data_IF_146302549636
#
_entry.id   IF_146302549636
#
_cell.length_a   1.000
_cell.length_b   1.000
_cell.length_c   1.000
_cell.angle_alpha   90.00
_cell.angle_beta   90.00
_cell.angle_gamma   90.00
#
_symmetry.space_group_name_H-M   'P 1'
#
loop_
_entity.id
_entity.type
_entity.pdbx_description
1 polymer ?
#
# COMPACT_ATOMS: atom_id res chain seq x y z
N UNK A 1 79.15 23.68 66.85
CA UNK A 1 78.23 24.14 66.14
C UNK A 1 77.32 23.53 65.81
N UNK A 2 75.73 23.15 66.01
CA UNK A 2 75.02 22.29 65.80
C UNK A 2 74.07 22.14 64.70
N UNK A 3 74.14 21.41 63.60
CA UNK A 3 73.50 21.52 62.26
C UNK A 3 72.38 21.48 62.63
N UNK A 4 71.44 22.01 62.26
CA UNK A 4 70.27 21.38 62.58
C UNK A 4 69.54 20.93 61.07
N UNK A 5 69.32 19.27 60.75
CA UNK A 5 68.45 19.23 59.93
C UNK A 5 66.99 19.59 59.24
N UNK A 6 66.64 20.20 58.52
CA UNK A 6 65.60 20.31 58.05
C UNK A 6 65.12 19.18 56.95
N UNK A 7 64.10 18.74 57.36
CA UNK A 7 63.29 17.74 57.10
C UNK A 7 62.46 18.45 56.21
N UNK A 8 62.50 18.11 54.43
CA UNK A 8 61.27 18.46 53.54
C UNK A 8 60.46 17.44 53.91
N UNK A 9 59.12 17.45 53.83
CA UNK A 9 57.95 16.78 53.88
C UNK A 9 57.53 17.23 52.46
N UNK A 10 57.79 16.68 51.44
CA UNK A 10 56.58 17.01 50.07
C UNK A 10 56.11 16.10 49.97
N UNK A 11 54.66 16.76 49.63
CA UNK A 11 52.94 16.08 49.43
C UNK A 11 52.95 15.76 48.53
N UNK A 12 52.55 14.41 48.35
CA UNK A 12 52.15 13.21 46.76
C UNK A 12 51.11 13.79 46.83
N UNK A 13 50.70 14.56 45.92
CA UNK A 13 49.63 14.91 44.99
C UNK A 13 49.04 13.41 44.47
N UNK A 14 48.35 12.78 44.47
CA UNK A 14 47.13 12.17 43.96
C UNK A 14 46.57 12.35 43.05
N UNK A 15 46.95 12.62 41.71
CA UNK A 15 46.16 12.28 41.01
C UNK A 15 45.32 11.67 40.40
N UNK A 16 44.17 12.05 40.98
CA UNK A 16 43.00 11.15 40.07
C UNK A 16 42.77 11.17 38.88
N UNK A 17 42.72 10.06 38.08
CA UNK A 17 42.34 10.03 37.02
C UNK A 17 40.90 9.94 36.98
N UNK A 18 40.06 11.27 36.50
CA UNK A 18 38.62 10.70 36.02
C UNK A 18 38.57 10.42 34.81
N UNK A 19 38.01 8.66 34.66
CA UNK A 19 37.85 8.26 33.51
C UNK A 19 36.65 9.34 32.61
N UNK A 20 36.28 10.22 31.81
CA UNK A 20 35.62 11.19 31.24
C UNK A 20 35.05 9.89 30.35
N UNK A 21 34.14 9.37 29.77
CA UNK A 21 33.19 8.59 29.13
C UNK A 21 32.36 9.84 28.31
N UNK A 22 32.20 10.01 27.19
CA UNK A 22 31.76 10.77 26.17
C UNK A 22 30.70 9.96 25.60
N UNK A 23 29.30 10.38 25.50
CA UNK A 23 27.91 9.53 25.09
C UNK A 23 28.22 10.14 23.41
N UNK A 24 28.47 9.77 22.34
CA UNK A 24 28.69 10.25 21.24
C UNK A 24 27.09 10.01 20.35
N UNK A 25 26.08 10.82 20.17
CA UNK A 25 24.72 10.22 19.41
C UNK A 25 25.27 9.55 18.19
N UNK A 26 24.67 8.61 17.80
CA UNK A 26 24.33 8.27 15.77
C UNK A 26 23.02 9.19 15.54
N UNK A 27 22.72 9.79 14.78
CA UNK A 27 21.41 9.65 14.68
C UNK A 27 21.72 8.99 12.59
N UNK A 28 20.10 8.51 12.34
CA UNK A 28 19.64 8.34 11.21
C UNK A 28 18.16 8.37 10.78
N UNK A 29 18.04 8.94 9.79
CA UNK A 29 16.24 8.77 9.63
C UNK A 29 15.97 8.04 8.23
N UNK A 30 15.02 7.16 8.98
CA UNK A 30 14.40 6.31 7.80
C UNK A 30 13.21 6.88 6.97
N UNK A 31 13.11 7.52 6.11
CA UNK A 31 11.68 7.81 5.57
C UNK A 31 11.08 6.66 4.86
N UNK A 32 9.68 7.40 5.29
CA UNK A 32 8.26 6.28 4.95
C UNK A 32 7.87 6.32 3.67
N UNK A 33 8.39 5.09 3.08
CA UNK A 33 8.37 4.73 1.87
C UNK A 33 6.74 3.28 1.19
N UNK A 34 5.86 3.47 0.49
CA UNK A 34 5.09 2.44 -0.07
C UNK A 34 5.32 3.09 -1.75
N UNK A 35 5.11 1.99 -2.60
CA UNK A 35 5.47 2.02 -3.92
C UNK A 35 3.91 1.21 -4.50
N UNK A 36 3.67 1.79 -5.89
CA UNK A 36 2.48 1.12 -6.11
C UNK A 36 2.73 0.58 -7.63
N UNK A 37 2.35 -0.57 -8.20
CA UNK A 37 2.73 -1.17 -9.32
C UNK A 37 1.56 -1.66 -10.11
N UNK A 38 1.41 -1.18 -11.63
CA UNK A 38 0.19 -2.16 -12.05
C UNK A 38 1.54 -3.64 -12.10
N UNK A 39 0.70 -5.19 -12.00
CA UNK A 39 1.03 -5.88 -12.21
C UNK A 39 0.83 -6.82 -13.31
N UNK A 40 -0.41 -6.39 -13.46
CA UNK A 40 -1.66 -7.18 -14.71
C UNK A 40 -2.43 -6.22 -15.21
N UNK A 41 -2.44 -5.86 -16.59
CA UNK A 41 -3.59 -4.76 -16.94
C UNK A 41 -4.98 -5.59 -17.03
N UNK A 42 -6.13 -5.35 -16.67
CA UNK A 42 -7.46 -5.43 -16.91
C UNK A 42 -8.04 -6.27 -18.47
N UNK A 43 -8.45 -6.61 -18.63
CA UNK A 43 -9.91 -6.63 -19.65
C UNK A 43 -10.83 -6.83 -19.63
N UNK A 44 -11.70 -6.41 -20.11
CA UNK A 44 -12.83 -6.47 -19.90
C UNK A 44 -13.45 -7.81 -21.11
N UNK A 45 -13.73 -8.97 -20.43
CA UNK A 45 -14.69 -9.73 -21.52
C UNK A 45 -16.14 -9.58 -21.77
N UNK A 46 -16.84 -9.88 -22.66
CA UNK A 46 -18.23 -9.94 -23.05
C UNK A 46 -19.03 -10.67 -23.24
N UNK A 47 -19.29 -11.53 -22.05
CA UNK A 47 -20.14 -13.05 -22.35
C UNK A 47 -21.22 -12.88 -22.54
N UNK A 48 -21.61 -11.67 -22.74
CA UNK A 48 -22.88 -11.53 -23.32
C UNK A 48 -23.45 -9.94 -23.21
N UNK A 49 -24.48 -9.48 -24.53
CA UNK A 49 -24.38 -7.90 -25.12
C UNK A 49 -24.73 -7.30 -24.49
N UNK A 50 -25.01 -7.25 -23.12
CA UNK A 50 -25.15 -6.60 -22.03
C UNK A 50 -24.30 -6.52 -21.01
N UNK A 51 -23.04 -7.31 -20.79
CA UNK A 51 -22.07 -7.43 -20.03
C UNK A 51 -20.87 -7.39 -20.01
N UNK A 52 -20.00 -6.55 -19.76
CA UNK A 52 -18.54 -6.48 -19.63
C UNK A 52 -17.52 -7.30 -18.55
N UNK A 53 -17.11 -8.19 -18.48
CA UNK A 53 -16.61 -8.35 -16.92
C UNK A 53 -14.78 -8.50 -17.33
N UNK A 54 -14.10 -8.26 -16.29
CA UNK A 54 -12.75 -8.88 -15.68
C UNK A 54 -12.61 -9.87 -15.37
N UNK A 55 -13.69 -10.73 -14.70
CA UNK A 55 -13.44 -12.14 -14.51
C UNK A 55 -13.21 -13.05 -15.81
N UNK A 56 -12.14 -14.20 -15.29
CA UNK A 56 -11.43 -14.71 -16.41
C UNK A 56 -12.65 -16.07 -16.62
N UNK A 57 -14.09 -16.35 -15.99
CA UNK A 57 -15.13 -16.69 -16.51
C UNK A 57 -15.93 -16.36 -17.20
N UNK A 58 -16.05 -14.66 -17.84
CA UNK A 58 -16.14 -14.14 -18.85
C UNK A 58 -15.58 -13.88 -19.96
N UNK A 59 -13.84 -14.43 -19.85
CA UNK A 59 -13.46 -14.04 -21.04
C UNK A 59 -12.35 -12.84 -20.42
N UNK A 60 -12.51 -12.18 -19.77
CA UNK A 60 -11.96 -11.05 -18.98
C UNK A 60 -10.64 -11.51 -18.04
N UNK A 61 -9.49 -10.46 -18.32
CA UNK A 61 -8.38 -10.56 -17.16
C UNK A 61 -8.43 -9.44 -15.93
N UNK A 62 -8.57 -9.97 -14.57
CA UNK A 62 -8.55 -9.38 -13.63
C UNK A 62 -7.50 -8.60 -13.46
N UNK A 63 -7.38 -7.20 -13.30
CA UNK A 63 -6.49 -6.11 -12.81
C UNK A 63 -5.89 -6.62 -11.75
N UNK A 64 -4.37 -6.61 -11.71
CA UNK A 64 -3.51 -7.06 -10.51
C UNK A 64 -2.78 -5.65 -10.10
N UNK A 65 -3.05 -4.77 -8.98
CA UNK A 65 -2.06 -4.03 -8.41
C UNK A 65 -1.30 -4.60 -6.73
N UNK A 66 0.30 -4.08 -6.74
CA UNK A 66 0.94 -4.51 -6.31
C UNK A 66 1.22 -3.28 -5.06
N UNK A 67 1.57 -3.64 -3.94
CA UNK A 67 2.12 -2.59 -3.51
C UNK A 67 3.10 -3.05 -2.52
N UNK A 68 4.38 -2.18 -2.65
CA UNK A 68 5.50 -2.54 -2.34
C UNK A 68 5.69 -1.42 -0.82
N UNK A 69 5.70 -2.12 0.35
CA UNK A 69 5.54 -1.92 1.88
C UNK A 69 7.34 -1.48 2.24
N UNK A 70 8.15 -0.79 2.00
CA UNK A 70 9.63 -1.15 1.90
C UNK A 70 10.09 -0.60 3.61
N UNK A 71 9.41 -0.24 4.15
CA UNK A 71 9.22 0.83 5.53
C UNK A 71 8.51 -0.04 6.33
N UNK A 72 8.65 -0.07 7.77
CA UNK A 72 7.71 -0.57 8.66
C UNK A 72 7.49 -0.13 9.30
N UNK A 73 6.05 1.15 8.60
CA UNK A 73 5.64 2.15 9.14
C UNK A 73 4.12 1.47 8.41
N UNK A 74 3.15 2.06 9.09
CA UNK A 74 1.52 1.43 8.67
C UNK A 74 1.72 2.84 8.13
N UNK A 75 0.66 2.13 6.47
CA UNK A 75 0.13 3.00 5.57
C UNK A 75 -1.33 2.65 5.58
N UNK A 76 -2.19 3.23 4.84
CA UNK A 76 -2.99 2.53 3.85
C UNK A 76 -3.37 2.58 2.62
N UNK A 77 -3.87 1.38 2.17
CA UNK A 77 -4.12 1.19 0.32
C UNK A 77 -5.26 1.64 0.60
N UNK A 78 -5.66 2.20 -0.32
CA UNK A 78 -6.96 3.06 -0.83
C UNK A 78 -6.83 2.54 -2.64
N UNK A 79 -7.56 1.58 -2.44
CA UNK A 79 -8.79 1.10 -3.79
C UNK A 79 -9.79 1.66 -4.65
N UNK A 80 -10.17 2.33 -5.08
CA UNK A 80 -11.39 3.12 -5.87
C UNK A 80 -11.36 1.93 -7.52
N UNK A 81 -12.43 1.40 -6.99
CA UNK A 81 -13.25 0.57 -8.15
C UNK A 81 -13.94 1.85 -9.46
N UNK A 82 -14.04 0.74 -10.56
CA UNK A 82 -14.82 1.73 -11.73
C UNK A 82 -16.78 2.39 -10.86
N UNK A 83 -16.86 3.40 -11.52
CA UNK A 83 -18.22 3.68 -11.22
C UNK A 83 -19.10 4.51 -12.81
N UNK A 84 -17.82 4.24 -13.62
CA UNK A 84 -18.39 5.11 -14.79
C UNK A 84 -16.96 4.70 -16.22
N UNK A 85 -17.15 4.50 -17.51
CA UNK A 85 -16.40 4.47 -18.27
C UNK A 85 -15.56 5.60 -18.30
N UNK A 86 -14.38 5.67 -17.96
CA UNK A 86 -13.51 7.12 -18.80
C UNK A 86 -13.57 6.82 -20.40
N UNK A 87 -13.60 6.02 -21.25
CA UNK A 87 -13.71 6.25 -23.02
C UNK A 87 -15.07 5.40 -23.09
N UNK A 88 -16.31 5.69 -23.59
CA UNK A 88 -17.03 4.59 -24.21
C UNK A 88 -17.79 5.68 -25.45
N UNK A 89 -18.36 4.49 -26.40
CA UNK A 89 -19.70 5.29 -27.01
C UNK A 89 -20.82 5.87 -26.44
N UNK A 90 -21.26 6.53 -27.01
CA UNK A 90 -22.46 7.19 -26.33
C UNK A 90 -23.88 6.51 -25.85
N UNK A 91 -23.96 6.10 -24.52
CA UNK A 91 -24.96 5.15 -23.18
C UNK A 91 -25.75 5.93 -23.38
N UNK A 92 -26.99 5.82 -23.95
CA UNK A 92 -28.64 6.47 -23.50
C UNK A 92 -28.41 6.30 -21.45
N UNK A 93 -28.48 5.07 -21.80
CA UNK A 93 -28.98 3.99 -20.43
C UNK A 93 -28.16 4.21 -19.38
N UNK A 94 -28.32 3.68 -17.79
CA UNK A 94 -27.83 3.42 -16.64
C UNK A 94 -27.25 2.20 -17.09
N UNK A 95 -25.67 1.82 -16.62
CA UNK A 95 -24.66 1.14 -16.40
C UNK A 95 -24.46 0.76 -14.89
N UNK A 96 -25.02 -0.50 -14.75
CA UNK A 96 -25.08 -0.98 -13.27
C UNK A 96 -23.46 -1.37 -12.83
N UNK A 97 -22.95 -0.81 -12.13
CA UNK A 97 -21.37 -1.08 -11.66
C UNK A 97 -21.39 -2.01 -10.78
N UNK A 98 -20.85 -3.76 -10.70
CA UNK A 98 -20.15 -4.31 -9.38
C UNK A 98 -19.16 -4.72 -8.89
N UNK A 99 -18.39 -4.49 -8.24
CA UNK A 99 -16.64 -4.62 -8.13
C UNK A 99 -16.32 -4.94 -6.95
N UNK A 100 -15.51 -5.52 -6.62
CA UNK A 100 -14.07 -6.04 -5.64
C UNK A 100 -12.88 -5.82 -5.63
N UNK A 101 -12.42 -5.62 -4.73
CA UNK A 101 -10.77 -5.97 -4.59
C UNK A 101 -10.96 -6.51 -2.81
N UNK A 102 -9.91 -7.73 -3.29
CA UNK A 102 -9.23 -8.98 -2.81
C UNK A 102 -8.50 -9.05 -2.25
N UNK A 103 -7.49 -9.01 -1.15
CA UNK A 103 -5.74 -9.60 -1.64
C UNK A 103 -5.86 -11.26 -2.15
N UNK A 104 -4.98 -11.04 -3.26
CA UNK A 104 -5.01 -12.34 -4.04
C UNK A 104 -3.44 -12.79 -3.86
N UNK A 105 -2.59 -12.18 -3.45
CA UNK A 105 -0.84 -13.04 -2.80
C UNK A 105 -0.06 -11.95 -1.88
N UNK A 106 0.75 -12.75 -1.30
CA UNK A 106 1.00 -11.66 0.12
C UNK A 106 2.62 -12.34 0.17
N UNK A 107 4.06 -11.48 0.01
CA UNK A 107 5.19 -12.35 0.58
C UNK A 107 5.62 -12.55 1.84
N UNK A 108 4.27 -12.00 2.76
CA UNK A 108 4.22 -12.29 4.09
C UNK A 108 2.99 -13.30 4.62
N UNK A 109 3.11 -14.43 5.06
CA UNK A 109 1.81 -15.05 5.64
C UNK A 109 1.20 -13.98 6.82
N UNK A 110 1.64 -12.97 7.51
CA UNK A 110 0.87 -12.26 8.38
C UNK A 110 0.10 -11.20 7.61
N UNK A 111 0.37 -10.65 6.32
CA UNK A 111 -0.34 -10.11 5.10
C UNK A 111 -1.71 -10.92 4.99
N UNK A 112 -2.14 -12.05 4.74
CA UNK A 112 -3.51 -12.48 4.69
C UNK A 112 -4.23 -11.76 5.73
N UNK A 113 -4.16 -11.52 6.58
CA UNK A 113 -4.99 -10.98 7.97
C UNK A 113 -5.79 -9.10 7.07
N UNK A 114 -5.16 -8.86 6.12
CA UNK A 114 -5.46 -7.28 5.78
C UNK A 114 -6.58 -7.65 5.07
N UNK A 115 -6.84 -9.21 4.17
CA UNK A 115 -8.46 -9.08 3.63
C UNK A 115 -9.38 -9.36 4.79
N UNK A 116 -9.45 -9.83 6.07
CA UNK A 116 -10.65 -9.82 7.47
C UNK A 116 -10.36 -8.27 7.32
N UNK A 117 -9.89 -7.30 7.71
CA UNK A 117 -9.59 -5.98 7.90
C UNK A 117 -9.66 -5.02 6.93
N UNK A 118 -9.87 -5.64 6.27
CA UNK A 118 -10.43 -4.76 4.87
C UNK A 118 -11.88 -3.69 5.09
N UNK A 119 -11.54 -2.44 4.34
CA UNK A 119 -13.22 -1.49 4.97
C UNK A 119 -13.62 -1.57 3.41
N UNK A 120 -15.18 -1.60 3.08
CA UNK A 120 -15.14 -1.49 2.14
C UNK A 120 -16.33 -0.10 2.12
N UNK A 121 -16.31 0.76 1.14
CA UNK A 121 -17.36 2.14 0.81
C UNK A 121 -18.26 1.62 0.01
N UNK A 122 -19.02 1.16 -0.59
CA UNK A 122 -19.94 1.11 -1.32
C UNK A 122 -20.24 1.96 -2.18
N UNK A 123 -20.80 3.27 -1.45
CA UNK A 123 -21.12 4.34 -1.95
C UNK A 123 -20.41 5.34 -2.95
N UNK A 124 -18.67 4.83 -2.59
CA UNK A 124 -17.70 5.38 -3.47
C UNK A 124 -17.14 4.56 -4.18
N UNK A 125 -17.36 3.36 -4.50
CA UNK A 125 -16.49 2.00 -4.92
C UNK A 125 -15.53 2.35 -4.16
N UNK A 126 -14.91 2.43 -3.46
CA UNK A 126 -13.65 2.41 -2.54
C UNK A 126 -13.17 1.17 -1.65
N UNK A 127 -12.22 0.08 -1.45
CA UNK A 127 -11.83 -0.45 -0.82
C UNK A 127 -10.55 -0.05 0.24
N UNK A 128 -10.42 -0.22 1.52
CA UNK A 128 -9.26 0.25 2.62
C UNK A 128 -8.68 -0.73 2.75
N UNK A 129 -7.54 -0.72 3.05
CA UNK A 129 -6.36 -1.98 3.56
C UNK A 129 -5.37 -1.28 4.29
N UNK A 130 -5.11 -1.71 6.08
CA UNK A 130 -4.51 -1.31 6.70
C UNK A 130 -3.29 -2.10 6.62
N UNK A 131 -2.26 -1.60 5.96
CA UNK A 131 -0.80 -2.33 5.69
C UNK A 131 -0.06 -1.99 6.88
N UNK A 132 0.17 -2.59 7.80
CA UNK A 132 1.42 -2.91 8.84
C UNK A 132 2.27 -3.35 8.56
N UNK A 133 2.55 -4.23 7.99
CA UNK A 133 3.61 -4.96 7.57
C UNK A 133 4.80 -4.97 6.31
N UNK A 134 6.02 -4.77 6.52
CA UNK A 134 7.03 -4.26 5.33
C UNK A 134 6.52 -5.64 4.55
N UNK A 135 6.96 -5.97 3.06
CA UNK A 135 6.68 -6.31 1.72
C UNK A 135 6.04 -6.17 0.86
N UNK A 136 5.47 -7.45 -0.20
CA UNK A 136 4.63 -7.11 -1.35
C UNK A 136 3.13 -7.58 -0.60
N UNK A 137 2.37 -6.80 -1.16
CA UNK A 137 1.16 -7.59 -0.97
C UNK A 137 0.25 -6.72 -2.35
N UNK A 138 0.07 -8.34 -3.25
CA UNK A 138 -1.06 -8.00 -4.46
C UNK A 138 -2.59 -8.16 -4.22
N UNK A 139 -3.09 -6.75 -5.19
CA UNK A 139 -5.10 -6.71 -4.78
C UNK A 139 -5.74 -7.29 -6.16
N UNK A 140 -6.34 -8.23 -6.51
CA UNK A 140 -7.45 -8.91 -7.33
C UNK A 140 -8.56 -7.66 -7.49
N UNK A 141 -8.43 -6.52 -8.41
CA UNK A 141 -9.57 -5.72 -8.46
C UNK A 141 -10.38 -5.99 -9.47
N UNK A 142 -11.69 -7.09 -9.50
CA UNK A 142 -13.02 -7.02 -10.17
C UNK A 142 -13.73 -6.19 -10.32
N UNK A 143 -14.14 -6.23 -11.68
CA UNK A 143 -15.26 -4.90 -12.28
C UNK A 143 -16.19 -5.43 -13.32
N UNK A 144 -17.53 -5.67 -13.00
CA UNK A 144 -18.39 -5.72 -13.65
C UNK A 144 -19.71 -4.59 -14.44
N UNK A 145 -19.77 -4.49 -15.64
CA UNK A 145 -20.57 -2.96 -15.77
C UNK A 145 -21.56 -4.00 -16.52
N UNK A 146 -22.85 -3.81 -16.22
CA UNK A 146 -23.71 -3.75 -16.55
C UNK A 146 -24.88 -3.24 -17.48
N UNK A 147 -25.42 -3.27 -19.04
CA UNK A 147 -26.40 -2.19 -19.23
C UNK A 147 -27.38 -2.24 -19.72
N UNK A 148 -28.26 -1.38 -18.84
CA UNK A 148 -29.48 -0.86 -18.92
C UNK A 148 -30.62 -2.20 -19.20
N UNK A 149 -30.93 -2.80 -17.65
CA UNK A 149 -31.70 -4.10 -17.87
C UNK A 149 -31.51 -5.13 -18.69
N UNK A 150 -30.88 -5.34 -19.41
CA UNK A 150 -30.50 -6.88 -20.74
C UNK A 150 -30.23 -6.04 -21.70
N UNK A 151 -30.20 -4.84 -22.23
CA UNK A 151 -29.95 -3.76 -23.67
C UNK A 151 -28.34 -3.99 -23.60
N UNK A 152 -28.28 -4.31 -25.21
CA UNK A 152 -27.15 -4.01 -25.54
C UNK A 152 -26.12 -3.40 -25.11
N UNK A 153 -24.56 -3.58 -25.08
CA UNK A 153 -23.26 -2.46 -24.84
C UNK A 153 -23.53 -1.76 -26.44
N UNK A 154 -23.81 -0.68 -27.37
CA UNK A 154 -23.19 -0.35 -28.49
C UNK A 154 -21.23 -0.79 -28.81
N UNK A 155 -21.44 -0.94 -29.75
CA UNK A 155 -20.19 -1.43 -30.78
C UNK A 155 -19.19 -0.55 -30.50
N UNK A 156 -18.03 -0.51 -30.13
CA UNK A 156 -17.13 0.52 -29.61
C UNK A 156 -15.94 -0.05 -28.93
N UNK A 157 -15.05 0.62 -28.12
CA UNK A 157 -13.89 0.18 -27.36
C UNK A 157 -14.80 1.02 -25.97
N UNK A 158 -14.45 0.57 -24.83
CA UNK A 158 -14.94 0.41 -23.34
C UNK A 158 -13.32 0.58 -22.66
N UNK A 159 -13.20 1.47 -22.15
CA UNK A 159 -12.01 1.82 -21.06
C UNK A 159 -12.47 2.34 -19.87
N UNK A 160 -12.78 1.82 -18.13
CA UNK A 160 -12.66 2.52 -16.97
C UNK A 160 -11.24 2.45 -16.34
N UNK A 161 -11.20 2.95 -15.63
CA UNK A 161 -10.22 3.45 -14.66
C UNK A 161 -10.21 2.73 -13.33
N UNK A 162 -9.12 1.85 -12.58
CA UNK A 162 -8.95 1.64 -10.64
C UNK A 162 -7.99 2.88 -10.66
N UNK A 163 -8.28 3.81 -9.70
CA UNK A 163 -7.58 4.80 -8.78
C UNK A 163 -6.97 3.80 -7.57
N UNK A 164 -5.54 4.08 -7.48
CA UNK A 164 -4.89 3.34 -6.01
C UNK A 164 -3.84 4.35 -5.16
N UNK A 165 -4.11 4.33 -4.29
CA UNK A 165 -3.51 5.41 -3.18
C UNK A 165 -2.86 4.49 -2.07
N UNK A 166 -1.59 5.20 -2.03
CA UNK A 166 -0.94 4.48 -0.38
C UNK A 166 -0.28 5.26 0.42
N UNK A 167 -1.40 5.68 1.60
CA UNK A 167 -1.69 6.97 2.31
C UNK A 167 -0.57 6.53 3.73
N UNK A 168 0.20 7.02 4.08
CA UNK A 168 1.03 6.57 5.59
C UNK A 168 0.36 7.69 6.36
N UNK A 169 0.20 6.18 7.93
CA UNK A 169 -0.74 6.30 9.06
C UNK A 169 0.24 7.33 10.10
#
# INVERSE_FOLDING_TARGET
MKLKNLLFLIPAATVLSTNAAANIPISGTVESKCVIMTDTDGLYGNPTADKLSTTAADGGVVPIIRYDIITASAYKAVVTTPSSFSSSPTLPDVVNWTSSTTVGQTSDAGMSAFESGKVVYNNSHTTEFDLTIAGSVWFNVSSVAEYGYGKAFPSGNYTALITAECIAQ
#
